data_IF_156576311497
#
_entry.id   IF_156576311497
#
_cell.length_a   1.000
_cell.length_b   1.000
_cell.length_c   1.000
_cell.angle_alpha   90.00
_cell.angle_beta   90.00
_cell.angle_gamma   90.00
#
_symmetry.space_group_name_H-M   'P 1'
#
loop_
_entity.id
_entity.type
_entity.pdbx_description
1 polymer ?
#
# COMPACT_ATOMS: atom_id res chain seq x y z
N UNK A 1 -8.18 0.48 59.16
CA UNK A 1 -8.53 -0.07 57.64
C UNK A 1 -9.38 1.02 57.46
N UNK A 2 -8.28 1.27 56.04
CA UNK A 2 -9.25 2.12 55.25
C UNK A 2 -8.82 2.06 53.70
N UNK A 3 -10.16 2.03 52.99
CA UNK A 3 -10.57 1.37 52.00
C UNK A 3 -9.71 1.48 50.75
N UNK A 4 -8.64 0.91 50.34
CA UNK A 4 -8.57 0.79 49.05
C UNK A 4 -9.27 1.54 47.83
N UNK A 5 -8.81 2.52 46.92
CA UNK A 5 -10.04 3.48 46.89
C UNK A 5 -10.47 2.07 45.15
N UNK A 6 -11.97 1.63 45.11
CA UNK A 6 -12.08 1.09 44.07
C UNK A 6 -11.48 1.66 42.73
N UNK A 7 -11.33 3.01 42.52
CA UNK A 7 -11.09 3.57 41.12
C UNK A 7 -9.47 3.28 40.87
N UNK A 8 -8.76 2.52 41.75
CA UNK A 8 -7.56 2.11 41.16
C UNK A 8 -7.68 0.71 40.40
N UNK A 9 -8.68 -0.29 40.72
CA UNK A 9 -8.87 -1.60 40.31
C UNK A 9 -9.81 -1.70 38.64
N UNK A 10 -10.59 -0.23 38.24
CA UNK A 10 -11.69 -0.34 37.33
C UNK A 10 -10.12 0.68 36.51
N UNK A 11 -9.64 1.05 37.08
CA UNK A 11 -8.43 1.93 36.00
C UNK A 11 -7.34 0.94 35.66
N UNK A 12 -7.49 -0.18 35.69
CA UNK A 12 -6.42 -1.56 35.16
C UNK A 12 -7.12 -2.16 34.26
N UNK A 13 -8.88 -2.31 34.78
CA UNK A 13 -9.80 -2.86 33.49
C UNK A 13 -9.74 -2.50 31.88
N UNK A 14 -9.68 -1.03 32.38
CA UNK A 14 -9.83 -0.24 31.23
C UNK A 14 -9.08 -0.25 30.18
N UNK A 15 -7.36 -0.89 30.07
CA UNK A 15 -6.65 -0.92 29.29
C UNK A 15 -6.64 -1.85 28.43
N UNK A 16 -8.05 -2.90 28.22
CA UNK A 16 -7.90 -4.76 27.68
C UNK A 16 -8.53 -4.53 27.12
N UNK A 17 -9.55 -3.01 26.69
CA UNK A 17 -10.84 -3.02 25.29
C UNK A 17 -10.03 -1.96 24.04
N UNK A 18 -8.92 -2.32 23.98
CA UNK A 18 -8.98 -1.40 22.57
C UNK A 18 -9.41 -2.68 21.61
N UNK A 19 -9.93 -3.59 21.36
CA UNK A 19 -10.23 -3.89 20.64
C UNK A 19 -10.65 -3.23 19.43
N UNK A 20 -9.53 -2.51 18.99
CA UNK A 20 -9.54 -1.58 17.68
C UNK A 20 -10.33 -2.79 16.72
N UNK A 21 -11.31 -1.98 15.88
CA UNK A 21 -12.21 -2.41 14.95
C UNK A 21 -11.09 -2.53 13.70
N UNK A 22 -10.89 -3.64 13.15
CA UNK A 22 -9.93 -3.65 12.04
C UNK A 22 -10.49 -2.19 10.96
N UNK A 23 -9.45 -1.42 11.34
CA UNK A 23 -9.07 -0.33 10.67
C UNK A 23 -9.00 -0.95 9.25
N UNK A 24 -9.68 -1.01 8.22
CA UNK A 24 -9.62 -1.33 6.74
C UNK A 24 -8.22 -0.75 6.11
N UNK A 25 -7.21 -1.12 6.42
CA UNK A 25 -6.21 -0.51 5.96
C UNK A 25 -6.15 -0.57 4.51
N UNK A 26 -5.55 0.64 3.67
CA UNK A 26 -5.24 -0.25 2.58
C UNK A 26 -4.43 -1.39 1.98
N UNK A 27 -4.83 -2.30 1.36
CA UNK A 27 -4.24 -3.62 1.24
C UNK A 27 -3.01 -2.89 0.28
N UNK A 28 -1.76 -3.91 0.58
CA UNK A 28 -0.82 -3.13 -0.21
C UNK A 28 -1.00 -3.50 -1.67
N UNK A 29 -0.57 -2.79 -2.76
CA UNK A 29 -0.49 -3.49 -3.95
C UNK A 29 -0.24 -4.88 -4.36
N UNK A 30 -0.76 -5.88 -5.32
CA UNK A 30 -0.64 -7.25 -5.37
C UNK A 30 -0.55 -7.86 -4.19
N UNK A 31 -1.71 -7.97 -3.52
CA UNK A 31 -2.21 -8.62 -2.73
C UNK A 31 -3.73 -8.78 -2.76
N UNK A 32 -4.21 -9.96 -2.16
CA UNK A 32 -5.47 -10.02 -1.64
C UNK A 32 -6.03 -11.02 -0.58
N UNK A 33 -7.10 -10.66 0.18
CA UNK A 33 -8.03 -11.73 1.07
C UNK A 33 -9.01 -12.32 0.19
N UNK A 34 -9.05 -13.69 0.55
CA UNK A 34 -10.07 -14.49 0.26
C UNK A 34 -11.42 -14.20 0.92
N UNK A 35 -12.10 -14.35 0.19
CA UNK A 35 -13.57 -13.78 0.60
C UNK A 35 -14.36 -15.14 1.72
N UNK A 36 -13.89 -16.17 1.21
CA UNK A 36 -14.43 -17.32 1.88
C UNK A 36 -13.56 -18.15 3.08
N UNK A 37 -12.30 -17.73 2.62
CA UNK A 37 -11.44 -18.51 3.71
C UNK A 37 -10.39 -17.40 4.73
N UNK A 38 -11.25 -16.43 4.32
CA UNK A 38 -10.28 -15.00 5.25
C UNK A 38 -8.56 -15.20 4.77
N UNK A 39 -8.20 -15.72 4.31
CA UNK A 39 -6.30 -16.01 4.04
C UNK A 39 -6.52 -14.64 3.49
N UNK A 40 -4.87 -14.61 3.37
CA UNK A 40 -4.40 -13.75 2.85
C UNK A 40 -3.34 -13.64 1.38
N UNK A 41 -2.97 -13.33 0.26
CA UNK A 41 -2.15 -14.08 -0.83
C UNK A 41 -1.49 -12.77 -0.94
N UNK A 42 0.01 -12.80 -0.90
CA UNK A 42 0.74 -12.06 -1.12
C UNK A 42 1.68 -12.45 -2.50
N UNK A 43 1.35 -11.64 -3.86
CA UNK A 43 1.96 -12.51 -5.12
C UNK A 43 3.06 -11.25 -5.38
N UNK A 44 3.23 -10.56 -4.56
CA UNK A 44 4.95 -9.61 -5.08
C UNK A 44 5.98 -10.10 -5.02
N UNK A 45 6.36 -11.77 -4.60
CA UNK A 45 7.55 -12.36 -4.55
C UNK A 45 7.48 -12.82 -6.21
N UNK A 46 5.99 -12.94 -6.45
CA UNK A 46 6.09 -13.19 -8.17
C UNK A 46 6.41 -12.09 -9.23
N UNK A 47 6.30 -11.00 -8.69
CA UNK A 47 6.97 -9.56 -9.63
C UNK A 47 7.98 -9.88 -10.19
N UNK A 48 8.40 -9.99 -11.18
CA UNK A 48 10.13 -9.15 -11.41
C UNK A 48 9.83 -8.41 -11.55
N UNK A 49 11.23 -7.67 -11.12
CA UNK A 49 11.83 -6.55 -11.26
C UNK A 49 12.65 -6.09 -12.54
N UNK A 50 12.88 -4.74 -13.20
CA UNK A 50 14.28 -4.95 -14.18
C UNK A 50 15.45 -5.21 -12.88
N UNK A 51 16.43 -5.94 -13.76
CA UNK A 51 17.72 -6.69 -12.83
C UNK A 51 18.43 -4.83 -12.57
N UNK A 52 18.77 -5.42 -11.48
CA UNK A 52 19.87 -4.41 -10.61
C UNK A 52 21.36 -4.00 -11.23
N UNK A 53 21.01 -2.64 -12.03
CA UNK A 53 22.30 -2.23 -12.58
C UNK A 53 23.78 -1.97 -11.08
N UNK A 54 24.42 -2.38 -11.59
CA UNK A 54 25.35 -2.08 -10.31
C UNK A 54 26.18 -1.06 -10.87
N UNK A 55 26.64 -0.23 -9.57
CA UNK A 55 27.26 1.09 -9.74
C UNK A 55 28.08 1.40 -11.03
N UNK A 56 28.62 0.21 -12.05
CA UNK A 56 29.24 0.67 -13.49
C UNK A 56 28.34 0.14 -14.67
N UNK A 57 26.73 0.07 -14.04
CA UNK A 57 25.78 0.35 -15.44
C UNK A 57 25.72 -1.09 -16.10
N UNK A 58 26.54 -2.49 -15.67
CA UNK A 58 26.55 -3.63 -15.80
C UNK A 58 25.46 -4.46 -14.69
N UNK A 59 24.90 -5.30 -15.28
CA UNK A 59 23.66 -6.17 -15.14
C UNK A 59 24.41 -6.90 -13.68
N UNK A 60 23.68 -7.13 -12.46
CA UNK A 60 24.03 -7.87 -11.45
C UNK A 60 23.95 -9.06 -11.87
N UNK A 61 24.36 -9.87 -11.74
CA UNK A 61 24.61 -11.50 -11.80
C UNK A 61 24.10 -11.82 -10.87
N UNK A 62 22.57 -12.07 -10.57
CA UNK A 62 21.34 -12.58 -9.73
C UNK A 62 21.98 -13.73 -9.47
N UNK A 63 21.89 -14.60 -8.33
CA UNK A 63 22.23 -15.90 -8.20
C UNK A 63 21.64 -17.17 -8.96
N UNK A 64 20.47 -16.84 -9.24
CA UNK A 64 19.27 -17.25 -10.49
C UNK A 64 19.03 -16.77 -11.34
N UNK A 65 19.73 -17.56 -12.76
CA UNK A 65 19.78 -16.79 -14.17
C UNK A 65 18.35 -16.35 -14.48
N UNK A 66 17.09 -16.94 -14.29
CA UNK A 66 15.85 -16.47 -14.00
C UNK A 66 15.25 -15.35 -13.50
N UNK A 67 16.14 -14.36 -12.69
CA UNK A 67 15.32 -13.42 -11.74
C UNK A 67 15.61 -12.15 -12.70
N UNK A 68 15.81 -12.11 -13.92
CA UNK A 68 16.21 -10.85 -15.05
C UNK A 68 15.46 -10.97 -16.03
N UNK A 69 14.51 -12.19 -16.58
CA UNK A 69 13.59 -12.14 -17.34
C UNK A 69 12.11 -12.13 -16.95
N UNK A 70 11.34 -11.89 -17.92
CA UNK A 70 9.59 -12.16 -17.62
C UNK A 70 9.42 -13.47 -17.58
N UNK A 71 8.20 -14.20 -17.00
CA UNK A 71 7.77 -15.31 -17.13
C UNK A 71 7.63 -15.68 -18.71
N UNK A 72 8.05 -16.75 -18.84
CA UNK A 72 7.25 -17.58 -20.23
C UNK A 72 6.77 -18.25 -20.23
N UNK A 73 5.55 -18.58 -21.09
CA UNK A 73 4.61 -19.48 -21.60
C UNK A 73 4.59 -20.08 -22.71
N UNK A 74 5.13 -21.41 -23.22
CA UNK A 74 5.26 -21.79 -24.36
C UNK A 74 3.86 -21.87 -25.12
N UNK A 75 3.28 -21.28 -26.08
CA UNK A 75 1.86 -21.74 -26.68
C UNK A 75 1.78 -22.89 -28.19
N UNK A 76 2.32 -24.16 -27.47
CA UNK A 76 2.23 -24.79 -28.77
C UNK A 76 1.36 -25.44 -29.85
N UNK A 77 0.39 -25.06 -29.75
CA UNK A 77 -1.36 -24.97 -30.21
C UNK A 77 -1.46 -24.12 -30.63
N UNK A 78 -1.18 -22.63 -30.37
CA UNK A 78 -1.26 -21.51 -30.86
C UNK A 78 0.21 -21.12 -31.62
N UNK A 79 1.68 -21.81 -31.71
CA UNK A 79 2.19 -21.27 -32.35
C UNK A 79 2.65 -20.03 -32.50
N UNK A 80 3.06 -19.36 -30.86
CA UNK A 80 3.78 -18.58 -29.97
C UNK A 80 3.90 -18.91 -29.25
N UNK A 81 5.28 -18.10 -28.59
CA UNK A 81 5.47 -18.00 -27.62
C UNK A 81 5.36 -16.69 -26.79
N UNK A 82 4.51 -16.99 -25.41
CA UNK A 82 4.20 -15.65 -24.65
C UNK A 82 5.15 -15.43 -23.51
N UNK A 83 5.01 -13.57 -23.00
CA UNK A 83 5.60 -13.41 -22.51
C UNK A 83 5.07 -12.87 -21.70
N UNK A 84 4.74 -12.57 -19.79
CA UNK A 84 4.39 -12.30 -18.95
C UNK A 84 4.74 -11.97 -17.60
N UNK A 85 4.57 -11.01 -16.93
CA UNK A 85 4.83 -10.56 -15.79
C UNK A 85 3.61 -10.54 -14.76
N UNK A 86 3.86 -10.77 -13.80
CA UNK A 86 2.49 -10.68 -12.37
C UNK A 86 2.82 -9.65 -11.41
N UNK A 87 1.43 -8.61 -11.69
CA UNK A 87 1.76 -7.06 -10.87
C UNK A 87 2.54 -5.82 -10.91
N UNK A 88 2.40 -5.79 -12.66
CA UNK A 88 3.54 -4.99 -13.22
C UNK A 88 3.64 -5.04 -14.82
N UNK A 89 4.41 -4.62 -15.05
CA UNK A 89 5.19 -4.40 -16.56
C UNK A 89 6.06 -5.51 -16.97
N UNK A 90 6.10 -5.72 -18.23
CA UNK A 90 7.44 -6.79 -18.54
C UNK A 90 8.42 -6.40 -18.12
N UNK A 91 9.20 -7.03 -18.09
CA UNK A 91 11.19 -6.50 -17.98
C UNK A 91 11.69 -6.18 -18.88
N UNK A 92 11.18 -6.69 -20.18
CA UNK A 92 12.08 -6.40 -21.72
C UNK A 92 11.27 -5.05 -21.97
N UNK A 93 11.65 -4.36 -22.28
CA UNK A 93 11.80 -2.92 -23.27
C UNK A 93 11.62 -3.60 -24.62
N UNK A 94 10.08 -3.25 -24.91
CA UNK A 94 9.27 -3.10 -26.15
C UNK A 94 9.44 -1.88 -27.04
N UNK A 95 9.86 -1.99 -28.15
CA UNK A 95 10.01 -1.43 -29.07
C UNK A 95 8.51 -0.79 -30.26
N UNK A 96 8.34 -1.85 -30.89
CA UNK A 96 7.04 -1.95 -31.71
C UNK A 96 6.35 -2.78 -31.58
N UNK A 97 5.59 -2.26 -30.69
CA UNK A 97 3.85 -2.71 -30.35
C UNK A 97 2.89 -2.43 -31.47
N UNK A 98 1.89 -3.48 -32.18
CA UNK A 98 0.47 -2.88 -32.86
C UNK A 98 -0.16 -2.53 -32.03
N UNK A 99 -0.44 -1.87 -32.78
CA UNK A 99 -1.88 -0.73 -32.11
C UNK A 99 -1.87 -0.38 -30.48
N UNK A 100 -0.69 0.02 -30.39
CA UNK A 100 -0.66 0.59 -28.84
C UNK A 100 0.33 1.86 -28.91
N UNK A 101 -0.06 2.85 -28.13
CA UNK A 101 0.63 4.49 -28.43
C UNK A 101 2.33 3.91 -27.64
N UNK A 102 3.10 4.91 -28.27
CA UNK A 102 4.14 5.00 -27.37
C UNK A 102 4.05 4.96 -25.75
N UNK A 103 3.00 5.22 -25.30
CA UNK A 103 3.47 5.62 -23.28
C UNK A 103 3.40 4.38 -22.65
N UNK A 104 2.09 3.76 -23.30
CA UNK A 104 1.45 2.30 -22.96
C UNK A 104 2.21 1.41 -23.01
N UNK A 105 3.35 1.67 -23.48
CA UNK A 105 4.31 0.24 -23.90
C UNK A 105 4.66 -0.15 -22.68
N UNK A 106 4.73 0.99 -22.09
CA UNK A 106 5.70 0.84 -20.34
C UNK A 106 5.27 -0.10 -19.80
N UNK A 107 4.12 -0.23 -19.73
CA UNK A 107 2.75 -1.01 -18.75
C UNK A 107 2.10 -2.32 -19.34
N UNK A 108 2.72 -2.38 -20.52
CA UNK A 108 2.54 -4.13 -20.90
C UNK A 108 2.89 -4.81 -19.69
N UNK A 109 2.12 -5.53 -19.38
CA UNK A 109 1.96 -6.93 -18.35
C UNK A 109 2.25 -8.05 -19.24
N UNK A 110 1.88 -8.42 -20.46
CA UNK A 110 1.68 -9.43 -21.30
C UNK A 110 1.90 -9.15 -22.56
N UNK A 111 2.81 -10.12 -23.14
CA UNK A 111 2.67 -9.96 -25.17
C UNK A 111 2.89 -11.38 -26.03
N UNK A 112 2.90 -11.41 -27.02
CA UNK A 112 2.95 -12.25 -27.80
C UNK A 112 3.79 -11.98 -29.02
N UNK A 113 4.71 -12.83 -29.49
CA UNK A 113 5.44 -12.68 -30.80
C UNK A 113 5.10 -13.19 -31.87
N UNK A 114 4.14 -12.82 -33.04
CA UNK A 114 3.92 -13.59 -33.66
C UNK A 114 4.49 -13.25 -35.79
N UNK A 115 4.99 -13.45 -36.83
CA UNK A 115 5.83 -13.11 -37.92
C UNK A 115 6.44 -11.69 -37.81
N UNK A 116 7.05 -12.19 -36.32
CA UNK A 116 8.27 -10.57 -36.38
C UNK A 116 7.60 -9.54 -35.82
N UNK A 117 6.04 -9.65 -35.37
CA UNK A 117 5.51 -8.37 -34.61
C UNK A 117 4.90 -8.48 -33.10
N UNK A 118 5.28 -8.01 -32.68
CA UNK A 118 4.97 -7.83 -31.03
C UNK A 118 3.80 -7.03 -30.56
N UNK A 119 2.48 -7.98 -30.26
CA UNK A 119 0.93 -8.01 -29.68
C UNK A 119 1.10 -7.83 -28.45
N UNK A 120 0.72 -6.51 -27.86
CA UNK A 120 0.05 -6.83 -26.31
C UNK A 120 -1.22 -7.58 -26.17
N UNK A 121 -1.22 -7.98 -25.44
CA UNK A 121 -2.33 -8.84 -24.72
C UNK A 121 -2.80 -8.53 -23.08
N UNK A 122 -2.56 -7.36 -22.83
CA UNK A 122 -2.79 -6.73 -21.28
C UNK A 122 -1.85 -5.71 -20.75
N UNK A 123 -2.58 -5.03 -20.29
CA UNK A 123 -1.79 -4.05 -19.48
C UNK A 123 -1.28 -4.31 -18.00
N UNK A 124 -0.94 -3.59 -17.65
CA UNK A 124 -0.41 -3.31 -15.75
C UNK A 124 -2.10 -3.83 -15.08
N UNK A 125 -1.98 -4.66 -14.28
CA UNK A 125 -3.03 -4.25 -13.17
C UNK A 125 -2.57 -5.14 -11.66
N UNK A 126 -2.33 -4.04 -10.61
CA UNK A 126 -2.22 -4.36 -9.45
C UNK A 126 -2.90 -4.88 -8.23
N UNK A 127 -4.50 -5.61 -8.96
CA UNK A 127 -5.34 -5.66 -8.00
C UNK A 127 -6.03 -7.12 -8.05
N UNK A 128 -5.15 -8.47 -7.71
CA UNK A 128 -5.83 -9.37 -7.96
C UNK A 128 -6.98 -9.43 -7.46
N UNK A 129 -7.95 -10.55 -8.01
CA UNK A 129 -9.75 -10.47 -7.92
C UNK A 129 -9.70 -11.95 -7.75
N UNK A 130 -10.70 -12.30 -6.29
CA UNK A 130 -11.36 -13.52 -6.03
C UNK A 130 -12.24 -13.69 -7.19
N UNK A 131 -12.10 -15.14 -7.98
CA UNK A 131 -13.58 -15.26 -8.62
C UNK A 131 -13.78 -16.65 -7.93
N UNK A 132 -15.00 -17.10 -7.58
CA UNK A 132 -15.38 -18.14 -6.60
C UNK A 132 -14.19 -18.40 -5.74
N UNK A 133 -13.44 -19.82 -6.14
CA UNK A 133 -12.32 -20.22 -5.19
C UNK A 133 -10.95 -20.25 -5.99
N UNK A 134 -10.98 -19.32 -7.04
CA UNK A 134 -9.94 -19.11 -7.92
C UNK A 134 -9.34 -17.79 -7.41
N UNK A 135 -7.86 -17.70 -7.80
CA UNK A 135 -7.33 -16.26 -7.74
C UNK A 135 -7.13 -16.01 -8.99
N UNK A 136 -7.93 -14.62 -9.59
CA UNK A 136 -7.50 -14.29 -10.90
C UNK A 136 -6.58 -12.90 -10.62
N UNK A 137 -5.46 -12.90 -11.81
CA UNK A 137 -5.22 -11.67 -11.98
C UNK A 137 -5.30 -11.20 -13.90
N UNK A 138 -6.31 -10.25 -13.95
CA UNK A 138 -7.04 -9.99 -15.24
C UNK A 138 -6.20 -8.51 -15.77
N UNK A 139 -5.36 -8.38 -17.01
CA UNK A 139 -5.07 -7.59 -17.78
C UNK A 139 -6.02 -7.06 -19.08
N UNK A 140 -6.18 -6.48 -19.27
CA UNK A 140 -6.93 -5.20 -20.21
C UNK A 140 -6.02 -4.51 -20.97
N UNK A 141 -6.94 -3.55 -21.92
CA UNK A 141 -6.48 -2.49 -22.94
C UNK A 141 -5.17 -2.91 -23.38
N UNK A 142 -4.83 -4.58 -24.48
CA UNK A 142 -3.69 -4.73 -25.10
C UNK A 142 -4.07 -4.25 -26.64
N UNK A 143 -3.46 -4.90 -27.67
CA UNK A 143 -3.51 -4.24 -28.91
C UNK A 143 -4.92 -4.50 -28.93
N UNK A 144 -5.23 -4.35 -30.78
CA UNK A 144 -7.00 -4.50 -31.03
C UNK A 144 -6.82 -5.86 -31.67
N UNK A 145 -8.19 -6.26 -31.49
CA UNK A 145 -8.58 -7.90 -31.65
C UNK A 145 -8.88 -7.84 -33.17
N UNK A 146 -8.47 -8.77 -33.93
CA UNK A 146 -8.67 -8.96 -35.16
C UNK A 146 -10.12 -8.95 -35.54
N UNK A 147 -10.37 -7.89 -36.44
CA UNK A 147 -11.72 -7.80 -36.63
C UNK A 147 -12.27 -9.17 -37.89
N UNK A 148 -13.87 -8.79 -37.57
CA UNK A 148 -14.28 -10.02 -38.30
C UNK A 148 -14.56 -9.51 -39.93
N UNK A 149 -13.95 -8.36 -40.16
CA UNK A 149 -13.49 -8.25 -41.70
C UNK A 149 -12.52 -9.02 -42.68
N UNK A 150 -11.36 -9.08 -41.32
CA UNK A 150 -9.91 -9.65 -41.67
C UNK A 150 -10.22 -11.24 -42.02
N UNK A 151 -11.34 -12.07 -40.99
CA UNK A 151 -11.81 -13.32 -40.76
C UNK A 151 -11.90 -13.97 -42.11
N UNK A 152 -12.88 -13.33 -42.93
CA UNK A 152 -12.65 -13.55 -44.10
C UNK A 152 -12.00 -14.74 -45.65
N UNK A 153 -10.90 -13.79 -44.92
CA UNK A 153 -9.32 -14.34 -45.98
C UNK A 153 -9.16 -15.23 -45.15
N UNK A 154 -9.23 -15.88 -44.05
CA UNK A 154 -8.06 -16.96 -43.29
C UNK A 154 -9.34 -18.40 -42.95
N UNK A 155 -10.45 -18.27 -43.14
CA UNK A 155 -11.15 -19.48 -43.08
C UNK A 155 -11.60 -20.45 -44.77
N UNK A 156 -11.80 -21.77 -44.84
CA UNK A 156 -12.08 -21.91 -45.82
C UNK A 156 -13.54 -22.08 -45.79
N UNK A 157 -14.04 -21.78 -46.69
CA UNK A 157 -15.71 -21.14 -47.36
C UNK A 157 -16.27 -22.60 -46.59
N UNK A 158 -16.90 -23.04 -45.32
CA UNK A 158 -18.18 -23.97 -44.93
C UNK A 158 -18.42 -23.61 -43.98
N UNK A 159 -19.61 -23.77 -43.58
CA UNK A 159 -21.05 -23.55 -42.53
C UNK A 159 -21.09 -21.48 -42.03
N UNK A 160 -22.30 -21.17 -43.11
CA UNK A 160 -23.21 -20.23 -43.04
C UNK A 160 -23.99 -20.24 -42.39
N UNK A 161 -23.70 -19.88 -41.25
CA UNK A 161 -24.62 -19.70 -39.80
C UNK A 161 -24.38 -18.01 -39.35
N UNK A 162 -24.92 -17.28 -40.55
CA UNK A 162 -25.23 -15.49 -40.14
C UNK A 162 -26.38 -15.54 -39.42
N UNK A 163 -26.14 -15.00 -38.09
CA UNK A 163 -27.03 -14.04 -37.28
C UNK A 163 -27.68 -13.31 -38.53
N UNK A 164 -28.91 -13.59 -38.20
CA UNK A 164 -29.82 -12.55 -38.96
C UNK A 164 -30.15 -11.11 -38.05
N UNK A 165 -29.61 -10.17 -38.90
CA UNK A 165 -29.99 -8.94 -38.49
C UNK A 165 -31.51 -8.62 -38.22
N UNK A 166 -31.89 -7.71 -36.89
CA UNK A 166 -32.83 -7.94 -36.84
C UNK A 166 -33.33 -6.59 -37.19
N UNK A 167 -34.24 -6.69 -38.24
CA UNK A 167 -34.55 -5.44 -39.09
C UNK A 167 -35.81 -5.27 -38.49
N UNK A 168 -35.94 -4.45 -37.39
CA UNK A 168 -37.54 -3.88 -36.96
C UNK A 168 -38.03 -3.11 -38.05
N UNK A 169 -38.80 -3.92 -38.29
CA UNK A 169 -39.62 -2.94 -39.87
C UNK A 169 -40.66 -2.23 -39.20
N UNK A 170 -41.08 -1.10 -40.21
CA UNK A 170 -41.96 -0.51 -40.63
C UNK A 170 -42.65 0.80 -39.81
N UNK A 171 -43.03 1.97 -40.75
CA UNK A 171 -43.48 3.08 -40.43
C UNK A 171 -43.44 4.05 -41.34
N UNK A 172 -44.03 3.90 -42.66
CA UNK A 172 -44.60 4.36 -43.86
C UNK A 172 -44.29 6.13 -44.10
N UNK A 173 -44.17 6.62 -45.25
CA UNK A 173 -44.59 7.02 -45.73
C UNK A 173 -43.78 8.49 -46.90
N UNK A 174 -43.48 7.27 -48.22
CA UNK A 174 -44.10 8.09 -49.50
C UNK A 174 -43.30 9.27 -49.89
N UNK A 175 -43.01 9.65 -51.53
CA UNK A 175 -43.01 10.66 -52.15
C UNK A 175 -41.86 11.05 -52.37
N UNK A 176 -41.34 11.10 -53.65
CA UNK A 176 -40.72 11.47 -54.68
C UNK A 176 -40.05 13.40 -54.56
N UNK A 177 -38.84 13.51 -54.28
CA UNK A 177 -38.26 14.29 -55.93
C UNK A 177 -36.88 14.51 -55.95
N UNK A 178 -36.44 14.75 -56.84
CA UNK A 178 -35.33 14.85 -57.28
C UNK A 178 -35.14 16.77 -57.14
N UNK A 179 -33.84 16.74 -56.68
CA UNK A 179 -32.92 18.14 -56.70
C UNK A 179 -31.48 18.00 -55.48
N UNK A 180 -30.32 18.16 -56.72
CA UNK A 180 -29.49 18.57 -56.39
C UNK A 180 -29.79 19.87 -55.37
N UNK A 181 -28.78 19.85 -54.01
CA UNK A 181 -27.25 20.51 -54.02
C UNK A 181 -26.63 20.05 -52.56
N UNK A 182 -25.90 20.76 -52.28
CA UNK A 182 -24.95 20.06 -51.18
C UNK A 182 -25.75 20.69 -49.57
N UNK A 183 -25.23 19.83 -48.60
CA UNK A 183 -24.96 19.99 -47.63
C UNK A 183 -24.66 19.13 -46.50
N UNK A 184 -23.57 19.57 -45.84
CA UNK A 184 -23.24 18.02 -44.15
C UNK A 184 -24.50 17.25 -44.30
N UNK A 185 -23.84 16.27 -43.81
CA UNK A 185 -23.53 15.10 -43.12
C UNK A 185 -23.26 13.70 -43.28
N UNK A 186 -21.81 14.12 -42.23
CA UNK A 186 -20.70 13.37 -42.18
C UNK A 186 -21.74 12.31 -41.12
N UNK A 187 -22.18 11.59 -41.82
CA UNK A 187 -22.60 9.88 -41.68
C UNK A 187 -21.39 9.09 -40.73
N UNK A 188 -21.15 9.86 -39.58
CA UNK A 188 -20.41 8.84 -38.27
C UNK A 188 -20.99 7.52 -38.29
N UNK A 189 -20.49 6.08 -38.92
CA UNK A 189 -20.76 5.16 -39.12
C UNK A 189 -20.39 4.96 -37.41
N UNK A 190 -21.65 4.26 -36.61
CA UNK A 190 -21.43 4.08 -35.66
C UNK A 190 -20.18 3.49 -35.28
N UNK A 191 -19.29 4.23 -34.40
CA UNK A 191 -17.91 3.17 -34.12
C UNK A 191 -18.50 2.09 -33.73
N UNK A 192 -17.90 1.09 -34.34
CA UNK A 192 -17.66 -0.18 -33.84
C UNK A 192 -16.72 -0.06 -32.50
N UNK A 193 -16.93 -0.27 -31.41
CA UNK A 193 -15.60 -0.46 -30.44
C UNK A 193 -14.93 -1.33 -30.25
N UNK A 194 -13.56 -0.86 -31.03
CA UNK A 194 -12.38 -1.51 -31.65
C UNK A 194 -12.44 -2.13 -30.06
N UNK A 195 -12.44 -3.59 -30.11
CA UNK A 195 -12.43 -4.66 -29.25
C UNK A 195 -10.88 -4.96 -28.65
N UNK A 196 -10.27 -4.68 -27.58
CA UNK A 196 -8.92 -4.69 -27.43
C UNK A 196 -8.37 -6.29 -26.78
N UNK A 197 -7.23 -6.65 -27.09
CA UNK A 197 -6.96 -8.00 -26.30
C UNK A 197 -7.07 -8.18 -25.12
N UNK A 198 -7.30 -8.95 -24.10
CA UNK A 198 -7.10 -9.33 -22.77
C UNK A 198 -6.39 -10.52 -22.27
N UNK A 199 -5.59 -10.62 -21.28
CA UNK A 199 -5.49 -11.80 -20.68
C UNK A 199 -6.12 -11.73 -19.24
N UNK A 200 -6.51 -13.48 -18.89
CA UNK A 200 -6.79 -13.67 -17.76
C UNK A 200 -5.77 -14.87 -16.98
N UNK A 201 -5.19 -14.59 -15.98
CA UNK A 201 -3.99 -15.53 -15.18
C UNK A 201 -4.86 -16.19 -14.26
N UNK A 202 -4.96 -17.58 -14.41
CA UNK A 202 -5.40 -18.38 -12.87
C UNK A 202 -4.48 -18.89 -12.27
N UNK A 203 -4.50 -17.90 -10.97
CA UNK A 203 -3.06 -18.50 -10.01
C UNK A 203 -3.36 -19.70 -9.27
N UNK A 204 -3.00 -20.74 -9.40
CA UNK A 204 -2.86 -22.35 -8.67
C UNK A 204 -2.25 -22.05 -7.62
N UNK A 205 -2.37 -22.36 -6.09
CA UNK A 205 -1.59 -22.86 -5.18
C UNK A 205 -0.47 -24.14 -5.19
N UNK A 206 0.33 -23.82 -5.11
CA UNK A 206 1.67 -25.39 -5.44
C UNK A 206 2.22 -25.41 -4.21
N UNK A 207 2.00 -26.12 -3.64
CA UNK A 207 2.01 -26.65 -2.24
C UNK A 207 3.78 -27.06 -1.76
N UNK A 208 4.47 -27.17 -3.35
CA UNK A 208 5.79 -28.47 -2.96
C UNK A 208 6.97 -27.06 -2.62
N UNK A 209 7.58 -27.49 -1.80
CA UNK A 209 8.57 -26.28 -1.28
C UNK A 209 9.85 -26.26 -2.58
N UNK A 210 9.83 -26.94 -3.12
CA UNK A 210 11.25 -27.04 -4.28
C UNK A 210 10.53 -26.32 -5.67
N UNK A 211 8.79 -26.45 -5.76
CA UNK A 211 8.39 -25.28 -6.72
C UNK A 211 8.61 -24.43 -6.77
N UNK A 212 8.78 -24.12 -8.38
CA UNK A 212 9.59 -22.71 -8.78
C UNK A 212 8.47 -22.46 -9.75
N UNK A 213 7.80 -21.09 -9.47
CA UNK A 213 6.80 -20.45 -10.25
C UNK A 213 6.83 -20.54 -11.46
N UNK A 214 5.92 -20.87 -12.49
CA UNK A 214 5.73 -21.05 -13.93
C UNK A 214 4.18 -20.74 -14.31
N UNK A 215 4.31 -20.57 -15.57
CA UNK A 215 3.32 -20.04 -16.23
C UNK A 215 3.17 -21.07 -17.77
N UNK A 216 1.75 -21.10 -17.40
CA UNK A 216 1.20 -22.21 -18.69
C UNK A 216 0.44 -21.59 -19.65
N UNK A 217 0.16 -21.66 -20.72
CA UNK A 217 -1.02 -21.31 -21.82
C UNK A 217 -2.11 -22.04 -21.95
N UNK A 218 -3.50 -21.98 -21.77
CA UNK A 218 -4.57 -22.59 -21.57
C UNK A 218 -5.13 -23.01 -22.97
N UNK A 219 -5.86 -21.68 -23.20
CA UNK A 219 -6.32 -21.18 -24.19
C UNK A 219 -6.32 -19.67 -25.06
N UNK A 220 -6.70 -19.51 -25.78
CA UNK A 220 -7.29 -18.13 -26.45
C UNK A 220 -8.31 -18.49 -27.46
N UNK A 221 -9.62 -17.50 -27.02
CA UNK A 221 -10.68 -17.09 -28.16
C UNK A 221 -10.60 -16.28 -28.63
N UNK A 222 -10.91 -16.66 -29.93
CA UNK A 222 -11.23 -15.31 -31.01
C UNK A 222 -9.81 -14.41 -31.49
N UNK A 223 -8.61 -15.04 -30.77
CA UNK A 223 -7.54 -14.37 -30.58
C UNK A 223 -7.69 -13.21 -30.43
N UNK A 224 -8.44 -13.08 -28.94
CA UNK A 224 -8.95 -11.53 -28.04
C UNK A 224 -8.65 -11.88 -26.77
N UNK A 225 -9.36 -13.01 -26.05
CA UNK A 225 -9.14 -13.39 -24.74
C UNK A 225 -7.83 -14.48 -24.61
N UNK A 226 -7.13 -14.52 -23.79
CA UNK A 226 -6.10 -15.34 -23.41
C UNK A 226 -6.51 -15.63 -21.74
N UNK A 227 -6.16 -17.10 -21.84
CA UNK A 227 -6.03 -17.74 -20.61
C UNK A 227 -4.64 -18.41 -20.36
N UNK A 228 -4.45 -17.74 -19.04
CA UNK A 228 -3.18 -18.35 -18.50
C UNK A 228 -3.50 -19.10 -17.16
N UNK A 229 -2.37 -19.90 -16.82
CA UNK A 229 -2.77 -21.15 -15.32
C UNK A 229 -1.31 -20.73 -15.18
N UNK A 230 -1.19 -19.93 -13.75
CA UNK A 230 -0.22 -19.44 -12.90
C UNK A 230 0.13 -20.49 -12.38
N UNK A 231 1.09 -21.38 -11.71
CA UNK A 231 1.31 -22.07 -10.68
C UNK A 231 2.41 -21.69 -9.73
N UNK A 232 2.31 -21.67 -8.21
CA UNK A 232 3.32 -20.90 -7.20
C UNK A 232 3.14 -21.45 -6.33
N UNK A 233 4.15 -21.06 -5.00
CA UNK A 233 3.81 -21.46 -3.80
C UNK A 233 3.35 -20.25 -3.20
N UNK A 234 3.46 -18.70 -3.70
CA UNK A 234 2.85 -17.70 -3.54
C UNK A 234 1.42 -17.40 -3.45
N UNK A 235 0.88 -18.46 -3.93
CA UNK A 235 -0.60 -18.25 -4.59
C UNK A 235 -1.52 -19.15 -3.51
N UNK A 236 -0.16 -19.63 -2.45
CA UNK A 236 -1.13 -20.31 -1.24
C UNK A 236 -1.05 -19.21 0.00
N UNK A 237 -2.40 -19.42 0.16
CA UNK A 237 -3.12 -18.43 1.08
C UNK A 237 -2.50 -18.26 2.92
N UNK A 238 -1.57 -17.34 2.76
CA UNK A 238 -0.68 -17.17 4.18
C UNK A 238 -2.11 -16.84 5.34
N UNK A 239 -1.41 -17.07 6.29
CA UNK A 239 -2.02 -16.41 7.38
C UNK A 239 -1.00 -14.58 7.71
N UNK A 240 -2.08 -14.01 7.58
CA UNK A 240 -1.71 -12.57 7.83
C UNK A 240 -1.29 -12.23 8.97
N UNK A 241 0.11 -11.96 9.35
CA UNK A 241 0.19 -11.97 10.93
C UNK A 241 0.42 -10.42 10.84
N UNK A 242 -0.61 -9.58 11.07
CA UNK A 242 -0.72 -8.40 11.94
C UNK A 242 0.24 -8.60 12.79
N UNK A 243 1.31 -7.17 12.55
CA UNK A 243 2.80 -7.36 13.13
C UNK A 243 2.00 -6.80 14.78
N UNK A 244 0.99 -7.16 15.18
CA UNK A 244 0.52 -7.36 16.70
C UNK A 244 1.40 -8.36 17.43
N UNK A 245 2.03 -9.21 16.95
CA UNK A 245 3.26 -9.39 18.05
C UNK A 245 4.75 -8.65 18.42
N UNK A 246 4.06 -8.44 19.41
CA UNK A 246 4.89 -7.51 20.30
C UNK A 246 6.73 -8.32 20.02
N UNK A 247 7.17 -7.15 19.02
CA UNK A 247 8.73 -8.29 18.85
C UNK A 247 9.32 -8.54 19.96
N UNK A 248 10.58 -9.35 20.49
CA UNK A 248 11.20 -9.58 21.58
C UNK A 248 11.54 -8.41 22.31
N UNK A 249 11.98 -7.63 21.66
CA UNK A 249 12.00 -6.12 22.69
C UNK A 249 10.49 -5.59 23.15
N UNK A 250 9.83 -5.74 22.67
CA UNK A 250 8.77 -5.24 22.99
C UNK A 250 8.06 -5.76 24.39
N UNK A 251 8.01 -7.28 24.37
CA UNK A 251 7.81 -8.13 25.34
C UNK A 251 8.45 -7.61 26.45
N UNK A 252 10.22 -7.72 26.63
CA UNK A 252 10.85 -7.60 27.60
C UNK A 252 10.86 -5.75 28.12
N UNK A 253 10.06 -4.63 27.49
CA UNK A 253 9.84 -3.28 27.71
C UNK A 253 8.36 -4.07 28.62
N UNK A 254 7.43 -4.33 28.33
CA UNK A 254 6.62 -4.83 29.08
C UNK A 254 6.94 -5.53 30.50
N UNK A 255 7.53 -6.27 30.12
CA UNK A 255 8.10 -6.98 31.32
C UNK A 255 8.76 -6.06 32.83
N UNK A 256 9.87 -5.63 32.05
CA UNK A 256 10.72 -4.54 33.01
C UNK A 256 9.30 -3.28 33.69
N UNK A 257 8.83 -2.71 32.64
CA UNK A 257 7.45 -1.72 33.21
C UNK A 257 6.68 -2.55 33.93
N UNK A 258 6.46 -3.50 34.45
CA UNK A 258 5.75 -4.13 35.58
C UNK A 258 6.28 -4.84 36.45
N UNK A 259 7.65 -5.50 36.53
CA UNK A 259 8.57 -5.10 37.27
C UNK A 259 8.88 -3.78 38.22
N UNK A 260 9.03 -2.74 37.39
CA UNK A 260 8.91 -1.17 37.94
C UNK A 260 7.76 -0.88 39.28
N UNK A 261 6.82 -1.02 38.45
CA UNK A 261 5.49 -0.68 39.08
C UNK A 261 5.32 -1.48 40.20
N UNK A 262 5.66 -2.67 40.37
CA UNK A 262 5.58 -3.61 41.49
C UNK A 262 6.64 -3.31 42.58
N UNK A 263 7.61 -2.45 42.40
CA UNK A 263 8.78 -2.15 42.94
C UNK A 263 8.30 -0.99 43.79
N UNK A 264 7.72 -0.16 42.93
CA UNK A 264 7.43 1.53 43.52
C UNK A 264 6.43 1.02 44.66
N UNK A 265 5.16 0.44 44.07
CA UNK A 265 3.65 0.01 44.52
C UNK A 265 4.13 -1.14 45.76
N UNK A 266 4.68 -2.02 45.41
CA UNK A 266 4.61 -2.72 46.66
C UNK A 266 5.61 -1.76 48.02
N UNK A 267 6.59 -1.23 47.30
CA UNK A 267 8.22 -0.80 48.22
C UNK A 267 7.39 0.82 49.13
N UNK A 268 6.18 1.13 48.47
CA UNK A 268 5.65 2.55 49.08
C UNK A 268 4.84 1.95 49.87
N UNK A 269 4.08 0.66 49.76
CA UNK A 269 2.99 -0.08 50.75
C UNK A 269 3.85 -0.53 52.37
N UNK A 270 5.14 -1.23 51.16
CA UNK A 270 6.18 -1.91 53.09
C UNK A 270 6.61 -0.18 53.63
N UNK A 271 7.26 0.67 53.13
CA UNK A 271 7.48 1.70 53.81
C UNK A 271 6.39 2.42 54.38
N UNK A 272 5.00 2.85 53.92
CA UNK A 272 4.15 2.91 54.73
C UNK A 272 3.28 2.28 55.71
N UNK A 273 3.27 0.96 55.63
CA UNK A 273 2.30 0.18 56.77
C UNK A 273 3.36 -0.31 57.54
N UNK A 274 4.42 -0.32 57.40
CA UNK A 274 5.84 -1.43 58.36
C UNK A 274 6.49 0.01 59.14
N UNK A 275 7.20 1.41 58.13
CA UNK A 275 8.10 1.79 58.72
C UNK A 275 7.78 3.60 58.69
N UNK A 276 6.47 3.22 59.06
CA UNK A 276 5.38 4.48 59.11
C UNK A 276 6.13 6.31 58.38
N UNK A 277 6.79 5.84 57.44
CA UNK A 277 7.11 7.24 57.04
C UNK A 277 6.02 8.15 56.09
N UNK A 278 6.30 9.33 55.51
CA UNK A 278 5.07 10.16 55.36
C UNK A 278 5.98 11.09 54.57
N UNK A 279 5.16 11.57 53.40
CA UNK A 279 5.63 12.18 51.98
C UNK A 279 6.98 11.17 51.09
N UNK A 280 7.14 12.67 50.43
CA UNK A 280 8.07 12.22 49.34
C UNK A 280 9.00 10.72 50.23
N UNK A 281 9.67 10.57 51.16
CA UNK A 281 10.50 9.77 51.79
C UNK A 281 9.97 8.38 51.55
N UNK A 282 8.71 8.05 50.79
CA UNK A 282 7.57 6.69 50.97
C UNK A 282 8.30 5.90 49.56
N UNK A 283 9.25 6.75 48.90
CA UNK A 283 9.41 6.26 47.20
C UNK A 283 10.59 5.10 47.67
N UNK A 284 11.11 3.61 47.44
CA UNK A 284 12.34 2.61 47.49
C UNK A 284 13.09 3.95 46.49
N UNK A 285 14.89 4.24 47.45
CA UNK A 285 15.51 4.99 45.93
C UNK A 285 15.07 5.86 45.25
N UNK A 286 14.64 6.84 46.54
CA UNK A 286 14.09 8.02 45.46
C UNK A 286 15.11 9.07 44.76
N UNK A 287 16.67 8.91 45.32
CA UNK A 287 17.66 9.26 44.96
C UNK A 287 18.12 9.13 43.17
N UNK A 288 17.63 7.69 43.42
CA UNK A 288 18.17 7.16 42.06
C UNK A 288 17.01 7.73 40.88
N UNK A 289 15.77 6.96 41.29
CA UNK A 289 14.58 7.56 40.32
C UNK A 289 14.18 9.23 40.10
N UNK A 290 14.82 9.72 41.20
CA UNK A 290 14.59 11.65 40.40
C UNK A 290 15.40 11.85 39.48
N UNK A 291 16.43 11.03 39.81
CA UNK A 291 17.47 11.25 38.73
C UNK A 291 17.24 10.52 36.98
N UNK A 292 17.00 9.51 37.31
CA UNK A 292 16.34 8.89 36.04
C UNK A 292 15.19 10.05 35.43
N UNK A 293 13.99 10.05 36.31
CA UNK A 293 13.21 11.04 35.80
C UNK A 293 13.74 12.32 35.18
N UNK A 294 14.61 13.23 36.23
CA UNK A 294 15.10 14.48 35.03
C UNK A 294 15.74 14.30 33.64
N UNK A 295 16.65 12.83 33.94
CA UNK A 295 17.31 12.51 32.74
C UNK A 295 16.50 12.03 31.27
N UNK A 296 15.34 11.97 31.87
CA UNK A 296 13.73 11.24 30.66
C UNK A 296 13.44 12.60 30.37
N UNK A 297 13.59 13.41 31.61
CA UNK A 297 12.78 14.90 30.94
C UNK A 297 13.90 15.76 30.20
N UNK A 298 15.37 15.38 30.36
CA UNK A 298 16.09 16.14 30.00
C UNK A 298 16.52 15.76 28.33
N UNK A 299 16.34 14.35 27.57
CA UNK A 299 16.22 13.92 26.72
C UNK A 299 15.21 14.34 26.13
N UNK A 300 13.77 14.59 26.89
CA UNK A 300 12.64 14.57 25.99
C UNK A 300 12.76 15.94 25.31
N UNK A 301 13.23 16.95 26.66
CA UNK A 301 13.24 18.11 25.80
C UNK A 301 14.22 18.42 24.81
N UNK A 302 15.36 18.03 24.81
CA UNK A 302 16.12 18.26 23.68
C UNK A 302 15.77 17.19 22.50
N UNK A 303 15.01 16.01 22.90
CA UNK A 303 14.23 15.91 21.06
C UNK A 303 13.41 16.91 20.75
N UNK A 304 12.40 17.08 21.54
CA UNK A 304 11.34 18.13 21.37
C UNK A 304 12.06 18.96 20.48
N UNK A 305 13.11 20.08 20.91
CA UNK A 305 13.35 21.37 20.59
C UNK A 305 14.30 21.09 19.05
N UNK A 306 14.58 19.64 19.42
CA UNK A 306 15.51 19.40 17.86
C UNK A 306 14.49 19.10 16.54
N UNK A 307 13.53 18.58 17.43
CA UNK A 307 12.27 18.19 16.48
C UNK A 307 11.72 19.80 16.09
N UNK A 308 11.54 20.52 16.84
CA UNK A 308 11.22 22.01 17.00
C UNK A 308 11.93 23.28 15.66
N UNK A 309 13.28 22.65 15.87
CA UNK A 309 14.47 23.68 15.22
C UNK A 309 14.12 22.93 13.45
N UNK A 310 13.31 21.67 12.96
CA UNK A 310 13.15 21.13 12.18
C UNK A 310 11.88 21.75 11.44
N UNK A 311 10.79 22.50 12.19
CA UNK A 311 9.66 23.80 11.43
C UNK A 311 10.28 24.38 11.51
N UNK A 312 10.20 25.21 10.09
CA UNK A 312 10.12 26.81 9.87
C UNK A 312 9.64 27.49 10.57
N UNK A 313 9.70 27.83 11.66
CA UNK A 313 10.02 29.41 12.50
C UNK A 313 9.69 30.39 11.90
N UNK A 314 8.49 31.03 11.22
CA UNK A 314 7.95 32.22 10.61
C UNK A 314 7.92 32.75 11.82
N UNK A 315 9.44 33.47 12.64
CA UNK A 315 9.87 34.24 13.69
C UNK A 315 10.30 35.51 12.70
N UNK A 316 9.23 36.33 11.98
CA UNK A 316 9.39 37.53 11.78
C UNK A 316 10.04 38.57 12.63
N UNK A 317 11.21 39.02 12.90
CA UNK A 317 11.86 40.34 13.50
C UNK A 317 10.51 41.59 12.83
N UNK A 318 9.99 41.78 13.58
CA UNK A 318 9.38 43.35 13.70
C UNK A 318 10.35 44.20 13.99
N UNK A 319 10.91 44.55 13.73
CA UNK A 319 11.67 46.09 14.00
C UNK A 319 10.79 46.95 13.87
N UNK A 320 10.20 47.67 14.80
CA UNK A 320 9.20 48.50 14.78
C UNK A 320 10.40 49.74 15.51
N UNK A 321 11.10 50.79 14.94
CA UNK A 321 11.61 51.68 15.81
C UNK A 321 10.02 52.94 15.73
N UNK A 322 9.58 53.56 16.33
CA UNK A 322 9.19 55.07 16.07
C UNK A 322 8.86 55.58 17.83
N UNK A 323 9.57 56.28 18.04
CA UNK A 323 9.68 56.88 19.59
C UNK A 323 7.86 57.50 19.95
N UNK A 324 7.56 57.93 21.18
CA UNK A 324 7.94 59.21 22.10
C UNK A 324 7.23 58.54 23.07
N UNK A 325 8.02 59.21 24.17
CA UNK A 325 7.02 59.62 25.52
C UNK A 325 5.84 58.75 25.97
N UNK A 326 6.04 57.60 27.27
CA UNK A 326 5.26 58.13 28.50
C UNK A 326 5.59 56.48 29.18
N UNK A 327 5.71 57.30 31.21
CA UNK A 327 5.66 56.79 31.89
C UNK A 327 4.88 55.32 31.96
N UNK A 328 5.07 54.20 32.49
CA UNK A 328 4.31 53.16 32.77
C UNK A 328 5.59 51.86 33.22
N UNK A 329 5.80 51.57 34.72
CA UNK A 329 5.11 50.57 35.83
C UNK A 329 6.28 49.20 35.38
N UNK A 330 7.95 49.61 35.38
CA UNK A 330 8.39 48.58 35.64
C UNK A 330 8.04 47.71 37.03
N UNK A 331 7.42 46.42 37.34
CA UNK A 331 6.90 45.58 38.18
C UNK A 331 7.27 44.20 37.84
N UNK A 332 8.25 43.48 38.51
CA UNK A 332 7.57 42.68 39.58
C UNK A 332 8.89 41.59 39.72
N UNK A 333 9.64 41.41 40.32
CA UNK A 333 10.17 40.46 41.36
C UNK A 333 10.77 40.95 42.52
N UNK A 334 12.05 42.05 42.10
CA UNK A 334 12.97 42.38 43.16
C UNK A 334 12.15 43.55 44.74
N UNK A 335 11.06 43.27 44.24
CA UNK A 335 9.93 43.65 45.45
C UNK A 335 9.93 42.74 47.07
N UNK A 336 10.00 41.80 46.72
CA UNK A 336 9.75 40.84 47.33
C UNK A 336 11.37 40.28 48.39
N UNK A 337 12.04 40.33 47.61
CA UNK A 337 13.85 40.32 48.75
C UNK A 337 13.84 41.96 49.50
N UNK A 338 13.35 42.13 49.24
CA UNK A 338 13.95 44.12 50.18
C UNK A 338 12.55 44.02 51.00
N UNK A 339 11.25 43.16 51.35
CA UNK A 339 10.59 42.76 53.00
C UNK A 339 11.08 42.01 54.25
N UNK A 340 12.20 41.06 54.04
CA UNK A 340 13.11 40.77 54.24
C UNK A 340 14.08 41.02 54.86
N UNK A 341 14.93 41.74 54.19
CA UNK A 341 15.96 42.60 55.16
C UNK A 341 15.64 43.89 56.14
N UNK A 342 14.44 44.27 55.55
CA UNK A 342 14.11 45.12 57.18
C UNK A 342 13.02 45.23 57.40
N UNK A 343 12.98 43.17 58.26
CA UNK A 343 12.02 42.80 59.33
C UNK A 343 13.53 42.58 60.66
N UNK A 344 14.85 42.49 60.28
CA UNK A 344 16.08 42.01 60.95
C UNK A 344 16.71 43.27 61.82
N UNK A 345 15.95 44.14 61.48
CA UNK A 345 16.52 45.64 61.75
C UNK A 345 15.51 46.17 62.74
N UNK A 346 14.52 45.28 63.77
CA UNK A 346 13.33 46.10 64.52
C UNK A 346 14.12 45.38 65.39
N UNK A 347 14.57 43.79 65.81
CA UNK A 347 14.64 43.27 67.26
C UNK A 347 15.76 43.10 68.06
N UNK A 348 16.69 44.01 67.80
CA UNK A 348 17.82 44.21 68.70
C UNK A 348 18.31 45.68 68.87
N UNK A 349 17.59 46.52 70.06
CA UNK A 349 18.12 47.44 70.90
C UNK A 349 18.84 46.20 71.90
#
# INVERSE_FOLDING_TARGET
>A
MQLIPLSALLAFLSLTSSAAAASDKPLKPCTAISPTTARFFDLNPMHRGPPAKDDNGKKKKSKDEDEGSSWHAKGYDYGANFTVNFCGPVVEELDKVVDLDKDLRKNVSAYYEQDGKTYAIGLENHEPVFRGRKLILNYTGGSLCPSSSSRRDLLPTTLDLSPREIVDGDGDDDDDDKNKDKDDKNKKKPSSSKRRKSSIISLLCDSDPLAKTSVSFVAAVDDCVYFFEGRSPHACGGVHVEKQALGPGGVFGVIVLIAVLVYLVGGCVYQRTVMHQRGWRQLPNYQMWAGIARFATDMFIILTSSCARFLPSRRGYSRVSLGQDSRGRSRRNDDEDRLIDNLDEEWDD
#
